data_IF_862807637448
#
_entry.id   IF_862807637448
#
_cell.length_a   1.000
_cell.length_b   1.000
_cell.length_c   1.000
_cell.angle_alpha   90.00
_cell.angle_beta   90.00
_cell.angle_gamma   90.00
#
_symmetry.space_group_name_H-M   'P 1'
#
loop_
_entity.id
_entity.type
_entity.pdbx_description
1 polymer ?
#
# COMPACT_ATOMS: atom_id res chain seq x y z
N UNK A 1 -24.94 18.45 6.17
CA UNK A 1 -24.54 16.93 5.90
C UNK A 1 -23.66 16.57 5.70
N UNK A 2 -22.74 15.05 6.40
CA UNK A 2 -21.75 15.43 6.26
C UNK A 2 -21.38 14.22 4.69
N UNK A 3 -20.60 15.10 3.99
CA UNK A 3 -20.06 14.39 3.02
C UNK A 3 -19.50 12.81 3.03
N UNK A 4 -19.25 11.98 2.38
CA UNK A 4 -18.25 11.10 2.35
C UNK A 4 -17.39 11.39 0.81
N UNK A 5 -16.35 10.40 1.23
CA UNK A 5 -14.95 10.53 0.30
C UNK A 5 -15.36 9.09 -0.29
N UNK A 6 -15.05 9.12 -1.81
CA UNK A 6 -15.19 8.40 -2.54
C UNK A 6 -13.86 7.89 -2.99
N UNK A 7 -12.57 7.07 -3.39
CA UNK A 7 -11.47 6.89 -3.75
C UNK A 7 -11.62 5.75 -4.81
N UNK A 8 -10.94 5.84 -5.99
CA UNK A 8 -10.84 5.19 -6.77
C UNK A 8 -8.95 5.12 -7.62
N UNK A 9 -9.27 4.25 -8.13
CA UNK A 9 -7.34 3.94 -8.83
C UNK A 9 -7.26 5.21 -10.18
N UNK A 10 -8.36 5.13 -10.92
CA UNK A 10 -7.52 6.82 -12.03
C UNK A 10 -8.42 7.34 -11.92
N UNK A 11 -8.08 8.78 -12.51
CA UNK A 11 -8.42 9.97 -12.74
C UNK A 11 -9.94 9.45 -13.72
N UNK A 12 -9.69 9.13 -14.43
CA UNK A 12 -11.06 8.76 -15.30
C UNK A 12 -12.10 8.09 -15.27
N UNK A 13 -12.06 7.29 -14.07
CA UNK A 13 -13.04 6.45 -12.85
C UNK A 13 -13.54 7.37 -12.25
N UNK A 14 -12.59 8.79 -11.33
CA UNK A 14 -13.55 9.47 -10.86
C UNK A 14 -14.04 10.63 -11.15
N UNK A 15 -13.72 10.60 -12.78
CA UNK A 15 -14.38 11.83 -13.32
C UNK A 15 -16.37 11.48 -13.48
N UNK A 16 -15.94 10.08 -13.72
CA UNK A 16 -17.42 9.47 -14.39
C UNK A 16 -18.27 8.77 -12.84
N UNK A 17 -17.69 8.55 -12.12
CA UNK A 17 -18.62 7.88 -10.90
C UNK A 17 -18.87 9.11 -10.13
N UNK A 18 -17.91 10.63 -9.91
CA UNK A 18 -18.70 11.96 -9.48
C UNK A 18 -20.18 12.35 -10.64
N UNK A 19 -20.32 12.11 -11.59
CA UNK A 19 -21.50 12.42 -12.31
C UNK A 19 -22.44 11.53 -11.97
N UNK A 20 -22.23 10.23 -11.68
CA UNK A 20 -23.40 9.07 -10.62
C UNK A 20 -23.55 9.34 -9.64
N UNK A 21 -22.81 9.66 -8.88
CA UNK A 21 -22.93 9.95 -7.10
C UNK A 21 -23.93 11.03 -6.68
N UNK A 22 -23.97 12.34 -7.29
CA UNK A 22 -23.95 13.43 -7.27
C UNK A 22 -23.09 14.19 -5.55
N UNK A 23 -23.89 15.17 -5.43
CA UNK A 23 -23.03 16.09 -4.43
C UNK A 23 -22.61 15.86 -3.12
N UNK A 24 -23.43 14.79 -2.85
CA UNK A 24 -23.28 14.49 -1.34
C UNK A 24 -21.74 13.67 -0.69
N UNK A 25 -20.97 13.01 -2.16
CA UNK A 25 -19.59 12.62 -2.48
C UNK A 25 -18.76 13.50 -2.94
N UNK A 26 -17.09 13.08 -2.22
CA UNK A 26 -16.32 14.27 -3.01
C UNK A 26 -15.41 12.87 -3.40
N UNK A 27 -15.21 12.60 -4.91
CA UNK A 27 -14.70 12.19 -5.56
C UNK A 27 -13.30 11.98 -5.96
N UNK A 28 -12.52 11.52 -5.52
CA UNK A 28 -10.89 11.61 -5.51
C UNK A 28 -10.57 9.98 -6.37
N UNK A 29 -9.07 10.35 -6.85
CA UNK A 29 -8.23 9.29 -7.52
C UNK A 29 -7.00 9.11 -6.29
N UNK A 30 -6.59 8.17 -6.35
CA UNK A 30 -5.35 7.58 -5.96
C UNK A 30 -4.47 7.44 -7.24
N UNK A 31 -4.53 7.82 -8.40
CA UNK A 31 -3.58 7.82 -9.38
C UNK A 31 -2.77 6.29 -9.21
N UNK A 32 -3.75 4.91 -9.29
CA UNK A 32 -2.84 3.60 -8.55
C UNK A 32 -2.33 3.83 -7.69
N UNK A 33 -1.40 2.69 -7.45
CA UNK A 33 -0.58 2.49 -6.02
C UNK A 33 0.01 3.63 -5.59
N UNK A 34 -0.12 3.78 -4.27
CA UNK A 34 0.22 4.64 -3.62
C UNK A 34 1.86 4.45 -2.54
N UNK A 35 1.38 3.11 -2.27
CA UNK A 35 2.38 2.60 -1.21
C UNK A 35 3.43 1.18 -2.13
N UNK A 36 4.81 1.41 -1.48
CA UNK A 36 5.27 -0.25 -2.40
C UNK A 36 6.49 -0.41 -1.31
N UNK A 37 7.20 -1.16 -1.65
CA UNK A 37 8.59 -1.85 -1.19
C UNK A 37 9.58 -0.66 -1.23
N UNK A 38 10.46 -0.54 -0.48
CA UNK A 38 12.05 0.14 -1.19
C UNK A 38 12.73 -0.13 -2.37
N UNK A 39 12.79 0.89 -3.46
CA UNK A 39 12.66 0.42 -4.72
C UNK A 39 14.54 0.92 -4.77
N UNK A 40 14.80 1.71 -3.71
CA UNK A 40 16.45 1.40 -3.39
C UNK A 40 17.18 1.14 -2.11
N UNK A 41 17.80 0.51 -1.84
CA UNK A 41 18.97 0.34 -0.30
C UNK A 41 18.72 1.52 0.18
N UNK A 42 18.40 2.16 1.20
CA UNK A 42 18.80 2.98 1.59
C UNK A 42 20.35 3.01 1.78
N UNK A 43 20.82 4.03 0.69
CA UNK A 43 22.07 4.24 0.81
C UNK A 43 23.41 4.56 1.88
N UNK A 44 22.52 4.86 3.01
CA UNK A 44 23.21 5.17 4.15
C UNK A 44 23.03 4.15 5.15
N UNK A 45 23.44 3.18 5.19
CA UNK A 45 23.33 1.44 6.12
C UNK A 45 24.62 2.06 6.49
N UNK A 46 24.80 2.40 7.82
CA UNK A 46 26.38 2.10 8.21
C UNK A 46 26.72 1.07 8.64
N UNK A 47 27.60 0.99 8.09
CA UNK A 47 28.47 -0.54 8.08
C UNK A 47 28.58 -0.24 9.58
N UNK A 48 28.05 -1.36 10.35
CA UNK A 48 28.41 -1.96 12.10
C UNK A 48 29.58 -1.87 12.16
N UNK A 49 30.79 -1.28 12.35
CA UNK A 49 32.28 -1.87 13.01
C UNK A 49 31.94 -3.19 13.42
N UNK A 50 32.79 -4.33 12.94
CA UNK A 50 33.19 -5.39 13.49
C UNK A 50 34.42 -5.11 14.97
N UNK A 51 33.68 -5.64 16.16
CA UNK A 51 34.49 -5.07 17.02
C UNK A 51 36.01 -5.89 17.44
N UNK A 52 37.39 -5.28 17.42
CA UNK A 52 38.23 -5.46 17.60
C UNK A 52 38.73 -6.48 18.93
N UNK A 53 39.34 -7.83 18.48
CA UNK A 53 39.51 -8.87 19.96
C UNK A 53 38.61 -10.39 19.73
N UNK A 54 37.65 -10.13 18.70
CA UNK A 54 36.72 -11.63 18.49
C UNK A 54 37.72 -12.41 17.68
N UNK A 55 37.36 -13.46 18.21
CA UNK A 55 37.72 -14.60 17.30
C UNK A 55 37.23 -14.93 15.47
N UNK A 56 38.13 -15.50 15.19
CA UNK A 56 38.05 -15.59 13.80
C UNK A 56 36.61 -16.06 13.48
N UNK A 57 35.84 -17.04 13.97
CA UNK A 57 34.83 -17.64 14.21
C UNK A 57 33.62 -16.75 14.02
N UNK A 58 33.65 -16.16 15.66
CA UNK A 58 32.81 -15.20 16.14
C UNK A 58 32.80 -14.14 15.13
N UNK A 59 34.15 -13.20 14.14
CA UNK A 59 33.95 -12.25 13.02
C UNK A 59 32.95 -12.54 11.59
N UNK A 60 33.18 -14.34 11.77
CA UNK A 60 32.90 -14.63 10.41
C UNK A 60 31.21 -14.88 10.73
N UNK A 61 30.81 -15.29 12.00
CA UNK A 61 29.30 -15.24 12.09
C UNK A 61 28.60 -13.74 12.55
N UNK A 62 29.27 -13.17 12.51
CA UNK A 62 28.77 -11.39 13.26
C UNK A 62 28.96 -10.89 11.66
N UNK A 63 29.53 -11.22 10.63
CA UNK A 63 29.75 -11.11 9.15
C UNK A 63 28.67 -11.33 8.00
N UNK A 64 28.41 -12.64 8.34
CA UNK A 64 26.91 -13.19 8.35
C UNK A 64 25.90 -13.10 8.57
N UNK A 65 25.82 -12.26 10.04
CA UNK A 65 24.77 -11.47 10.60
C UNK A 65 24.63 -9.88 9.96
N UNK A 66 25.38 -9.46 9.43
CA UNK A 66 25.33 -8.43 8.83
C UNK A 66 25.16 -8.42 7.92
N UNK A 67 25.26 -8.78 6.76
CA UNK A 67 25.60 -9.03 5.58
C UNK A 67 23.59 -9.52 5.47
N UNK A 68 23.28 -10.50 6.11
CA UNK A 68 21.68 -10.97 6.48
C UNK A 68 20.91 -9.61 6.48
N UNK A 69 21.25 -8.61 7.55
CA UNK A 69 20.56 -7.77 7.97
C UNK A 69 20.45 -6.84 7.01
N UNK A 70 21.73 -6.75 6.25
CA UNK A 70 21.96 -5.98 4.91
C UNK A 70 20.51 -5.88 4.45
N UNK A 71 20.59 -7.21 3.70
CA UNK A 71 19.77 -7.96 2.33
C UNK A 71 18.20 -7.47 2.79
N UNK A 72 17.90 -7.84 4.35
CA UNK A 72 16.69 -7.56 4.36
C UNK A 72 16.29 -6.29 4.38
N UNK A 73 17.35 -5.41 4.88
CA UNK A 73 16.85 -4.16 4.82
C UNK A 73 16.63 -3.57 3.12
N UNK A 74 17.46 -3.94 2.38
CA UNK A 74 17.85 -3.47 0.95
C UNK A 74 16.13 -4.05 0.16
N UNK A 75 15.77 -5.42 0.91
CA UNK A 75 14.64 -5.72 0.11
C UNK A 75 13.17 -5.07 0.95
N UNK A 76 13.46 -4.50 2.23
CA UNK A 76 12.21 -3.97 3.14
C UNK A 76 11.43 -4.82 3.24
N UNK A 77 11.93 -6.33 3.40
CA UNK A 77 11.00 -7.49 3.68
C UNK A 77 11.88 -8.44 4.66
N UNK A 78 11.48 -8.78 5.83
CA UNK A 78 11.61 -9.63 6.94
C UNK A 78 11.54 -10.82 7.37
N UNK A 79 11.36 -12.19 6.41
CA UNK A 79 11.52 -13.16 6.12
C UNK A 79 11.42 -13.79 7.85
N UNK A 80 12.52 -13.65 8.46
CA UNK A 80 12.72 -14.17 9.85
C UNK A 80 11.75 -13.49 11.00
N UNK A 81 10.95 -12.63 10.82
CA UNK A 81 10.27 -11.82 11.72
C UNK A 81 8.99 -12.15 11.02
N UNK A 82 8.11 -12.71 10.57
CA UNK A 82 7.00 -13.14 10.20
C UNK A 82 6.16 -13.11 8.36
N UNK A 83 7.65 -12.12 7.99
CA UNK A 83 7.46 -11.55 6.54
C UNK A 83 6.99 -10.14 7.42
N UNK A 84 7.79 -9.41 8.00
CA UNK A 84 7.35 -8.03 8.12
C UNK A 84 7.81 -6.96 7.01
N UNK A 85 6.95 -6.24 6.19
CA UNK A 85 7.13 -5.37 5.43
C UNK A 85 7.58 -3.73 5.88
N UNK A 86 7.86 -3.17 5.36
CA UNK A 86 8.49 -2.17 5.06
C UNK A 86 7.90 -1.25 3.83
N UNK A 87 6.58 -1.26 4.27
CA UNK A 87 5.93 -0.35 2.92
C UNK A 87 5.79 1.55 3.19
N UNK A 88 6.59 1.84 2.19
CA UNK A 88 7.12 3.27 1.94
C UNK A 88 5.72 3.90 1.12
N UNK A 89 5.51 4.98 1.43
CA UNK A 89 4.99 6.18 0.28
C UNK A 89 5.46 6.16 -0.85
N UNK A 90 5.44 6.03 -2.43
CA UNK A 90 5.72 6.28 -3.23
C UNK A 90 5.97 7.55 -3.15
N UNK A 91 7.66 8.16 -3.29
CA UNK A 91 7.66 9.49 -3.22
C UNK A 91 6.39 10.23 -4.27
N UNK A 92 6.71 9.89 -5.58
CA UNK A 92 5.70 10.42 -6.67
C UNK A 92 4.39 10.71 -6.54
N UNK A 93 3.57 10.08 -5.42
CA UNK A 93 2.48 9.90 -4.86
C UNK A 93 2.37 10.78 -3.80
N UNK A 94 3.17 11.59 -3.10
CA UNK A 94 3.13 12.03 -1.54
C UNK A 94 2.11 13.36 -1.88
N UNK A 95 1.86 13.92 -3.39
CA UNK A 95 1.12 15.15 -3.37
C UNK A 95 -0.43 14.53 -3.72
N UNK A 96 -0.48 13.20 -3.97
CA UNK A 96 -1.68 12.41 -3.96
C UNK A 96 -1.97 12.42 -2.72
N UNK A 97 -1.38 11.83 -1.82
CA UNK A 97 -1.84 11.44 -0.45
C UNK A 97 -2.23 12.73 0.69
N UNK A 98 -1.41 13.70 0.01
CA UNK A 98 -1.57 15.07 0.68
C UNK A 98 -2.96 15.51 0.33
N UNK A 99 -3.78 15.18 -0.84
CA UNK A 99 -4.34 15.99 -1.21
C UNK A 99 -5.56 15.13 -0.87
N UNK A 100 -5.50 13.81 -1.15
CA UNK A 100 -6.78 12.91 -0.20
C UNK A 100 -6.54 13.11 1.28
N UNK A 101 -5.54 13.67 2.58
CA UNK A 101 -5.68 13.35 3.40
C UNK A 101 -6.63 14.79 4.10
N UNK A 102 -5.84 15.84 3.14
CA UNK A 102 -7.00 17.09 2.84
C UNK A 102 -8.58 16.84 2.72
N UNK A 103 -8.92 15.95 1.67
CA UNK A 103 -10.21 15.86 1.44
C UNK A 103 -10.80 14.88 2.64
N UNK A 104 -10.20 13.99 3.24
CA UNK A 104 -10.73 12.82 4.17
C UNK A 104 -10.94 13.62 5.83
N UNK A 105 -10.50 15.07 5.85
CA UNK A 105 -10.60 15.77 6.70
C UNK A 105 -12.10 16.39 6.82
N UNK A 106 -12.78 16.47 6.05
CA UNK A 106 -14.39 16.86 5.48
C UNK A 106 -15.39 15.74 5.78
N UNK A 107 -14.68 14.70 6.26
CA UNK A 107 -16.03 13.44 6.24
C UNK A 107 -15.70 12.84 7.09
N UNK A 108 -16.50 12.09 7.45
CA UNK A 108 -16.10 10.68 8.48
C UNK A 108 -16.35 9.04 7.62
N UNK A 109 -16.78 9.49 6.83
CA UNK A 109 -17.03 8.17 6.12
C UNK A 109 -15.90 8.14 4.83
N UNK A 110 -15.31 6.97 4.48
CA UNK A 110 -14.43 6.62 3.19
C UNK A 110 -14.75 5.53 2.70
N UNK A 111 -14.88 5.43 1.28
CA UNK A 111 -15.47 4.65 0.44
C UNK A 111 -14.21 4.33 -0.69
N UNK A 112 -13.61 3.26 -0.48
CA UNK A 112 -12.55 2.10 -1.05
C UNK A 112 -13.29 1.62 -2.40
N UNK A 113 -13.35 2.44 -3.77
CA UNK A 113 -14.13 1.76 -4.73
C UNK A 113 -12.85 1.62 -6.07
N UNK A 114 -12.07 0.82 -5.89
CA UNK A 114 -11.05 0.47 -6.65
C UNK A 114 -11.36 -0.87 -7.36
N UNK A 115 -10.36 -1.27 -8.09
CA UNK A 115 -10.87 -2.66 -8.95
C UNK A 115 -11.14 -3.58 -8.34
N UNK A 116 -11.82 -4.83 -8.73
CA UNK A 116 -12.48 -5.93 -7.97
C UNK A 116 -10.79 -6.90 -8.00
N UNK A 117 -9.67 -6.73 -8.23
CA UNK A 117 -9.09 -8.06 -8.41
C UNK A 117 -7.98 -7.83 -7.24
N UNK A 118 -6.64 -8.50 -6.82
CA UNK A 118 -6.06 -8.46 -5.66
C UNK A 118 -5.31 -7.14 -5.87
N UNK A 119 -4.56 -6.32 -7.04
CA UNK A 119 -4.19 -5.50 -6.79
C UNK A 119 -5.13 -4.29 -6.50
N UNK A 120 -6.61 -4.20 -7.18
CA UNK A 120 -7.39 -3.00 -6.63
C UNK A 120 -7.54 -3.04 -4.76
N UNK A 121 -7.25 -4.61 -4.63
CA UNK A 121 -7.77 -4.91 -3.13
C UNK A 121 -6.64 -4.59 -2.57
N UNK A 122 -5.61 -4.06 -2.91
CA UNK A 122 -4.13 -4.09 -2.24
C UNK A 122 -4.18 -2.57 -2.18
N UNK A 123 -4.45 -1.77 -3.45
CA UNK A 123 -4.60 -0.25 -3.29
C UNK A 123 -5.67 0.32 -2.15
N UNK A 124 -6.90 -0.81 -2.06
CA UNK A 124 -7.98 -0.23 -1.29
C UNK A 124 -6.77 -0.29 0.66
N UNK A 125 -6.25 -1.07 0.61
CA UNK A 125 -5.07 -1.53 2.02
C UNK A 125 -4.76 -0.55 1.85
N UNK A 126 -3.81 -0.32 1.08
CA UNK A 126 -2.57 0.78 1.19
C UNK A 126 -3.60 2.49 1.50
N UNK A 127 -4.19 2.43 1.03
CA UNK A 127 -5.04 3.69 0.76
C UNK A 127 -5.65 4.27 2.67
N UNK A 128 -6.38 3.12 3.28
CA UNK A 128 -6.85 2.77 4.38
C UNK A 128 -5.57 3.20 5.68
N UNK A 129 -4.45 2.05 5.57
CA UNK A 129 -3.41 2.50 5.82
C UNK A 129 -2.64 3.50 5.78
N UNK A 130 -2.72 4.41 4.72
CA UNK A 130 -1.95 5.89 4.88
C UNK A 130 -2.99 6.90 5.21
N UNK A 131 -4.20 6.85 5.35
CA UNK A 131 -4.97 8.00 5.45
C UNK A 131 -4.94 7.88 7.28
N UNK A 132 -5.00 6.64 7.79
CA UNK A 132 -5.21 6.26 9.32
C UNK A 132 -6.03 4.88 9.47
N UNK A 133 -6.42 4.25 9.76
CA UNK A 133 -7.29 3.15 9.85
C UNK A 133 -7.80 3.04 10.87
N UNK A 134 -7.94 3.84 12.22
CA UNK A 134 -8.96 3.95 13.09
C UNK A 134 -9.18 5.43 13.36
N UNK A 135 -9.13 6.43 12.03
CA UNK A 135 -9.70 7.52 11.98
C UNK A 135 -10.90 7.82 11.25
N UNK A 136 -11.37 6.88 10.43
CA UNK A 136 -12.16 6.92 9.66
C UNK A 136 -13.23 5.86 9.44
N UNK A 137 -14.23 5.46 9.17
CA UNK A 137 -15.03 4.43 8.90
C UNK A 137 -14.95 4.24 7.41
N UNK A 138 -14.64 3.10 6.89
CA UNK A 138 -14.41 2.56 5.72
C UNK A 138 -15.01 1.50 5.23
N UNK A 139 -15.48 1.49 4.42
CA UNK A 139 -16.01 0.92 3.41
C UNK A 139 -15.65 0.48 1.83
N UNK A 140 -15.72 -0.95 1.48
CA UNK A 140 -15.24 -1.46 0.41
C UNK A 140 -16.49 -1.43 -0.77
N UNK A 141 -16.08 -0.74 -1.56
CA UNK A 141 -17.28 -0.33 -2.91
C UNK A 141 -17.04 -1.29 -3.78
N UNK A 142 -17.42 -2.32 -4.57
CA UNK A 142 -17.26 -3.46 -5.44
C UNK A 142 -18.21 -3.12 -7.07
N UNK A 143 -17.73 -2.87 -8.09
CA UNK A 143 -18.79 -3.19 -8.94
C UNK A 143 -17.81 -3.39 -10.31
N UNK A 144 -18.67 -4.00 -11.26
CA UNK A 144 -18.04 -5.02 -12.22
C UNK A 144 -18.06 -4.01 -13.69
N UNK A 145 -18.87 -3.09 -13.57
CA UNK A 145 -19.00 -2.20 -14.49
C UNK A 145 -19.60 -0.64 -14.33
N UNK A 146 -19.01 0.27 -14.70
CA UNK A 146 -19.36 1.52 -14.81
C UNK A 146 -20.25 2.35 -15.83
N UNK A 147 -21.41 1.55 -15.48
CA UNK A 147 -23.02 1.77 -15.15
C UNK A 147 -23.06 2.74 -13.77
N UNK A 148 -24.24 3.81 -14.36
CA UNK A 148 -24.94 4.84 -13.11
C UNK A 148 -25.68 3.68 -12.28
N UNK A 149 -26.40 2.34 -12.86
CA UNK A 149 -27.01 1.53 -11.97
C UNK A 149 -25.95 0.74 -10.92
N UNK A 150 -25.12 0.20 -11.70
CA UNK A 150 -24.10 -0.88 -10.95
C UNK A 150 -23.20 0.15 -9.78
N UNK A 151 -23.42 1.47 -9.88
CA UNK A 151 -22.37 2.10 -9.10
C UNK A 151 -23.41 2.41 -7.77
N UNK A 152 -24.87 2.80 -8.22
CA UNK A 152 -25.16 3.26 -7.17
C UNK A 152 -26.04 1.35 -6.69
N UNK A 153 -26.26 1.07 -6.99
CA UNK A 153 -26.35 -0.73 -6.34
C UNK A 153 -25.07 -1.17 -5.25
N UNK A 154 -23.76 -0.81 -5.94
CA UNK A 154 -22.49 -1.17 -5.02
C UNK A 154 -22.74 -0.23 -4.07
N UNK A 155 -22.99 0.82 -3.56
CA UNK A 155 -23.63 1.63 -2.73
C UNK A 155 -24.36 1.75 -1.50
N UNK A 156 -24.94 0.52 -1.83
CA UNK A 156 -26.22 0.06 -1.09
C UNK A 156 -25.59 -1.23 0.21
N UNK A 157 -24.67 -2.03 -0.79
CA UNK A 157 -23.91 -3.18 -0.19
C UNK A 157 -22.65 -3.25 -0.03
N UNK A 158 -21.87 -2.15 0.80
CA UNK A 158 -20.95 -2.01 0.91
C UNK A 158 -20.07 -3.10 1.72
N UNK A 159 -18.97 -3.63 1.37
CA UNK A 159 -17.96 -4.55 2.18
C UNK A 159 -16.93 -4.33 2.74
N UNK A 160 -16.42 -5.08 3.25
CA UNK A 160 -15.05 -4.90 3.97
C UNK A 160 -14.04 -5.56 2.87
N UNK A 161 -12.75 -4.64 3.64
CA UNK A 161 -11.48 -5.16 2.51
C UNK A 161 -11.50 -6.74 2.33
N UNK A 162 -11.21 -7.11 1.90
CA UNK A 162 -10.41 -8.72 1.83
C UNK A 162 -9.34 -8.87 1.81
N UNK A 163 -9.00 -9.31 3.16
CA UNK A 163 -7.88 -9.38 3.30
C UNK A 163 -6.92 -11.00 3.49
N UNK A 164 -7.63 -11.68 2.23
CA UNK A 164 -6.71 -12.78 1.86
C UNK A 164 -6.17 -11.99 0.21
N UNK A 165 -7.05 -11.62 -0.50
CA UNK A 165 -6.53 -10.87 -1.91
C UNK A 165 -5.47 -9.82 -1.27
N UNK A 166 -5.65 -9.38 -0.11
CA UNK A 166 -4.45 -8.39 0.00
C UNK A 166 -3.00 -9.49 0.39
N UNK A 167 -3.30 -10.39 1.41
CA UNK A 167 -2.43 -11.57 1.31
C UNK A 167 -1.89 -12.02 -0.18
N UNK A 168 -2.63 -12.38 -0.76
CA UNK A 168 -1.94 -12.56 -2.26
C UNK A 168 -0.90 -11.52 -2.89
N UNK A 169 -1.61 -10.77 -2.65
CA UNK A 169 -1.08 -9.55 -3.37
C UNK A 169 0.18 -9.48 -2.83
N UNK A 170 0.47 -9.33 -1.33
CA UNK A 170 1.89 -9.08 -0.92
C UNK A 170 2.47 -10.29 -1.09
N UNK A 171 2.19 -11.34 -1.28
CA UNK A 171 3.14 -12.84 -1.09
C UNK A 171 3.68 -12.54 -2.72
N UNK A 172 3.20 -12.01 -3.10
CA UNK A 172 3.46 -12.17 -4.97
C UNK A 172 4.82 -11.20 -4.88
N UNK A 173 4.41 -9.58 -4.43
CA UNK A 173 5.34 -8.92 -4.61
C UNK A 173 6.33 -9.06 -3.83
N UNK A 174 6.48 -10.18 -2.70
CA UNK A 174 7.53 -10.28 -2.05
C UNK A 174 8.48 -11.42 -2.78
N UNK A 175 7.41 -12.37 -3.05
CA UNK A 175 8.13 -13.01 -4.34
C UNK A 175 8.85 -12.64 -5.42
N UNK A 176 8.34 -11.61 -6.12
CA UNK A 176 9.09 -10.65 -7.18
C UNK A 176 10.12 -10.06 -6.43
N UNK A 177 10.54 -9.73 -5.34
CA UNK A 177 11.23 -9.01 -4.61
C UNK A 177 12.83 -9.33 -4.37
N UNK A 178 12.04 -10.92 -3.68
CA UNK A 178 13.15 -11.68 -3.47
C UNK A 178 14.04 -12.48 -4.82
N UNK A 179 13.17 -12.58 -5.90
CA UNK A 179 13.79 -13.44 -7.16
C UNK A 179 15.22 -12.15 -7.48
N UNK A 180 13.97 -11.20 -7.66
CA UNK A 180 14.78 -9.54 -8.14
C UNK A 180 15.93 -9.46 -7.37
N UNK A 181 15.95 -10.04 -6.38
CA UNK A 181 17.71 -9.79 -5.50
C UNK A 181 18.56 -10.73 -5.54
N UNK A 182 17.88 -11.88 -5.69
CA UNK A 182 18.20 -13.06 -6.05
C UNK A 182 19.01 -13.72 -7.81
N UNK A 183 18.43 -13.05 -8.42
CA UNK A 183 18.55 -13.38 -9.89
C UNK A 183 19.11 -12.32 -10.37
N UNK A 184 19.52 -10.97 -9.86
CA UNK A 184 19.97 -9.55 -10.07
C UNK A 184 20.74 -9.19 -9.48
N UNK A 185 22.29 -9.85 -9.43
CA UNK A 185 23.53 -9.38 -8.39
C UNK A 185 24.28 -8.35 -8.48
N UNK A 186 23.43 -7.36 -9.66
CA UNK A 186 24.01 -6.31 -10.60
C UNK A 186 23.06 -5.01 -9.28
#
# INVERSE_FOLDING_TARGET
MAKSLVIVESPAKAKTISKYLGSEYIVESSVGHIRDLPKKAATNIKRSSIPKGLSPEEKEKLKSINDRNRLIRRMGIDPDNGWKADWQIIPEKEKVIKSLKQAAKKVDHIYLATDLDREGEAIAWHLKEALGPEKYEYSRVRFNQITKSAIIDSFADPKEIDLDLVKAYRARRFLDKVIGFELSPL
#
